data_IF_981142826246
#
_entry.id   IF_981142826246
#
_cell.length_a   1.000
_cell.length_b   1.000
_cell.length_c   1.000
_cell.angle_alpha   90.00
_cell.angle_beta   90.00
_cell.angle_gamma   90.00
#
_symmetry.space_group_name_H-M   'P 1'
#
loop_
_entity.id
_entity.type
_entity.pdbx_description
1 polymer ?
#
# COMPACT_ATOMS: atom_id res chain seq x y z
N UNK A 1 15.74 18.32 7.05
CA UNK A 1 14.19 18.43 7.32
C UNK A 1 13.46 18.27 6.17
N UNK A 2 12.99 17.50 5.63
CA UNK A 2 12.41 17.34 4.25
C UNK A 2 10.60 17.96 4.43
N UNK A 3 9.90 18.04 3.66
CA UNK A 3 8.55 18.71 3.78
C UNK A 3 7.79 17.92 2.92
N UNK A 4 6.74 17.44 3.22
CA UNK A 4 6.02 15.99 2.30
C UNK A 4 4.32 16.91 2.56
N UNK A 5 3.72 16.56 1.75
CA UNK A 5 2.32 16.85 1.46
C UNK A 5 1.85 15.54 1.14
N UNK A 6 0.51 15.41 2.20
CA UNK A 6 0.11 14.26 2.54
C UNK A 6 -1.35 13.83 2.46
N UNK A 7 -1.93 13.51 1.45
CA UNK A 7 -3.16 12.89 0.64
C UNK A 7 -3.50 12.20 1.24
N UNK A 8 -5.36 12.26 1.56
CA UNK A 8 -6.27 10.91 2.26
C UNK A 8 -6.96 10.37 1.29
N UNK A 9 -6.63 8.89 1.15
CA UNK A 9 -7.20 7.88 0.18
C UNK A 9 -8.51 7.03 0.92
N UNK A 10 -9.05 6.28 0.47
CA UNK A 10 -10.23 5.17 0.88
C UNK A 10 -9.31 3.94 1.88
N UNK A 11 -7.93 4.39 1.30
CA UNK A 11 -7.41 2.46 2.06
C UNK A 11 -5.95 3.45 2.53
N UNK A 12 -6.07 4.97 3.03
CA UNK A 12 -5.02 4.85 3.31
C UNK A 12 -4.32 6.41 2.96
N UNK A 13 -3.01 7.26 3.60
CA UNK A 13 -2.31 7.89 3.20
C UNK A 13 -1.43 8.05 2.33
N UNK A 14 -1.72 8.94 1.46
CA UNK A 14 0.06 9.10 0.55
C UNK A 14 0.58 10.14 1.02
N UNK A 15 1.61 9.88 0.33
CA UNK A 15 3.40 11.07 0.12
C UNK A 15 3.54 11.86 -0.19
N UNK A 16 3.97 12.82 -0.73
CA UNK A 16 4.68 13.35 -2.27
C UNK A 16 5.68 14.52 -1.35
N UNK A 17 6.86 14.63 -2.03
CA UNK A 17 7.89 15.49 -1.37
C UNK A 17 6.80 17.03 -1.86
N UNK A 18 6.91 17.54 -0.77
CA UNK A 18 6.05 19.07 -1.15
C UNK A 18 7.68 20.49 -0.94
N UNK A 19 7.84 21.08 -1.93
CA UNK A 19 8.41 22.04 -2.04
C UNK A 19 8.00 23.43 -2.63
N UNK A 20 8.54 24.02 -1.70
CA UNK A 20 7.78 25.94 -1.29
C UNK A 20 9.72 26.73 -1.44
N UNK A 21 10.83 25.80 -1.49
CA UNK A 21 11.97 27.00 -1.75
C UNK A 21 12.34 26.31 -3.00
N UNK A 22 13.33 27.26 -3.66
CA UNK A 22 14.05 26.89 -4.65
C UNK A 22 15.30 26.00 -4.45
N UNK A 23 15.86 26.08 -2.47
CA UNK A 23 17.18 25.45 -2.37
C UNK A 23 16.67 23.98 -2.20
N UNK A 24 15.20 24.06 -1.78
CA UNK A 24 14.59 22.14 -1.42
C UNK A 24 14.82 21.43 -3.06
N UNK A 25 14.84 21.93 -4.17
CA UNK A 25 14.73 21.86 -5.50
C UNK A 25 16.20 21.27 -5.57
N UNK A 26 17.48 21.08 -5.35
CA UNK A 26 18.59 21.08 -5.46
C UNK A 26 19.01 19.21 -5.05
N UNK A 27 19.53 18.92 -6.26
CA UNK A 27 19.56 17.44 -6.37
C UNK A 27 18.46 16.65 -7.07
N UNK A 28 17.12 17.56 -7.04
CA UNK A 28 16.32 16.61 -8.05
C UNK A 28 16.76 16.85 -9.47
N UNK A 29 15.34 16.10 -10.21
CA UNK A 29 15.60 16.48 -11.58
C UNK A 29 14.84 17.55 -11.96
N UNK A 30 14.11 18.35 -10.78
CA UNK A 30 13.83 20.07 -11.23
C UNK A 30 14.71 21.04 -10.75
N UNK A 31 15.65 21.02 -10.56
CA UNK A 31 16.80 22.14 -10.05
C UNK A 31 16.92 22.84 -11.44
N UNK A 32 16.96 24.06 -11.30
CA UNK A 32 16.93 25.53 -12.67
C UNK A 32 15.96 25.08 -13.89
N UNK A 33 14.92 23.91 -13.16
CA UNK A 33 13.70 24.15 -14.27
C UNK A 33 12.99 24.76 -13.62
N UNK A 34 12.08 24.32 -11.90
CA UNK A 34 11.36 25.42 -11.50
C UNK A 34 11.73 26.47 -10.87
N UNK A 35 11.37 27.44 -11.30
CA UNK A 35 11.70 28.51 -10.61
C UNK A 35 10.58 29.44 -9.36
N UNK A 36 11.08 29.88 -8.44
CA UNK A 36 10.35 30.72 -7.51
C UNK A 36 8.88 30.69 -7.65
N UNK A 37 8.31 31.42 -9.15
CA UNK A 37 7.44 32.33 -9.37
C UNK A 37 6.34 30.62 -9.86
N UNK A 38 6.92 29.36 -9.77
CA UNK A 38 6.24 28.17 -10.02
C UNK A 38 5.37 27.40 -8.81
N UNK A 39 6.28 27.88 -7.45
CA UNK A 39 6.29 27.11 -6.03
C UNK A 39 4.76 27.71 -5.59
N UNK A 40 4.48 27.15 -4.28
CA UNK A 40 4.80 25.49 -4.19
C UNK A 40 4.55 24.58 -5.34
N UNK A 41 5.29 23.24 -5.47
CA UNK A 41 5.00 22.19 -5.77
C UNK A 41 5.39 21.31 -4.85
N UNK A 42 4.32 20.09 -5.85
CA UNK A 42 4.29 18.51 -4.75
C UNK A 42 4.72 17.66 -6.29
N UNK A 43 5.86 17.10 -5.91
CA UNK A 43 6.56 15.97 -6.72
C UNK A 43 6.04 14.79 -7.05
N UNK A 44 5.44 14.32 -7.77
CA UNK A 44 4.86 12.55 -8.19
C UNK A 44 5.62 11.02 -7.76
N UNK A 45 7.37 11.76 -7.63
CA UNK A 45 8.14 11.00 -7.74
C UNK A 45 8.45 9.82 -9.04
N UNK A 46 7.63 10.53 -10.08
CA UNK A 46 8.06 9.50 -11.35
C UNK A 46 8.33 10.29 -12.22
N UNK A 47 9.11 11.76 -11.91
CA UNK A 47 8.89 12.31 -12.97
C UNK A 47 8.42 13.77 -13.53
N UNK A 48 7.12 13.98 -12.37
CA UNK A 48 6.27 15.05 -12.57
C UNK A 48 6.49 15.59 -11.47
N UNK A 49 6.03 16.90 -11.78
CA UNK A 49 4.89 18.00 -10.62
C UNK A 49 4.04 18.48 -11.10
N UNK A 50 3.42 18.89 -9.61
CA UNK A 50 2.21 19.88 -9.89
C UNK A 50 1.94 20.94 -8.93
N UNK A 51 1.43 21.89 -9.30
CA UNK A 51 1.05 23.28 -8.31
C UNK A 51 0.31 22.90 -7.50
N UNK A 52 1.19 23.50 -6.01
CA UNK A 52 0.16 22.70 -5.04
C UNK A 52 -0.75 23.91 -4.53
N UNK A 53 -2.14 23.40 -4.27
CA UNK A 53 -2.99 24.39 -3.59
C UNK A 53 -3.89 23.89 -2.34
N UNK A 54 -4.05 24.74 -1.31
CA UNK A 54 -4.42 24.31 -0.23
C UNK A 54 -6.11 23.48 0.07
N UNK A 55 -6.97 23.26 -0.99
CA UNK A 55 -7.88 22.70 -2.07
C UNK A 55 -7.58 21.84 -2.73
N UNK A 56 -6.47 21.46 -3.14
CA UNK A 56 -5.97 20.02 -3.57
C UNK A 56 -6.96 19.09 -2.91
N UNK A 57 -7.69 17.84 -4.23
CA UNK A 57 -8.56 17.25 -3.80
C UNK A 57 -7.52 16.17 -2.76
N UNK A 58 -8.21 15.31 -2.10
CA UNK A 58 -7.58 14.65 -1.02
C UNK A 58 -6.60 15.51 0.18
N UNK A 59 -5.98 16.55 -0.17
CA UNK A 59 -5.18 16.88 0.95
C UNK A 59 -5.75 16.91 2.16
N UNK A 60 -4.93 16.58 3.12
CA UNK A 60 -4.79 16.35 4.61
C UNK A 60 -3.74 17.23 5.42
N UNK A 61 -2.76 17.15 5.14
CA UNK A 61 -1.93 18.20 5.96
C UNK A 61 -0.43 18.08 5.38
N UNK A 62 0.27 19.47 5.66
CA UNK A 62 1.58 19.17 5.44
C UNK A 62 2.50 18.26 6.68
N UNK A 63 3.40 17.47 7.14
CA UNK A 63 4.54 17.01 7.45
C UNK A 63 5.65 17.67 7.46
N UNK A 64 6.72 17.72 8.47
CA UNK A 64 8.11 18.40 8.04
C UNK A 64 8.97 17.12 9.33
N UNK A 65 9.78 16.25 8.06
CA UNK A 65 10.55 14.91 8.53
C UNK A 65 11.52 14.76 8.38
N UNK A 66 12.61 14.03 8.44
CA UNK A 66 13.79 13.23 7.70
C UNK A 66 13.83 11.61 7.69
N UNK A 67 12.14 11.61 8.04
CA UNK A 67 12.12 9.34 8.14
C UNK A 67 11.80 9.24 7.01
N UNK A 68 12.23 8.08 6.39
CA UNK A 68 11.58 7.27 5.05
C UNK A 68 11.22 6.54 5.35
N UNK A 69 9.98 5.87 5.19
CA UNK A 69 8.80 6.93 4.75
C UNK A 69 8.53 7.31 6.21
N UNK A 70 7.92 8.95 5.58
CA UNK A 70 7.59 10.09 6.39
C UNK A 70 6.53 9.82 7.17
N UNK A 71 5.77 8.66 6.98
CA UNK A 71 4.30 8.18 7.56
C UNK A 71 4.59 6.96 8.11
N UNK A 72 3.89 6.18 9.55
CA UNK A 72 3.96 4.94 9.39
C UNK A 72 3.26 3.79 8.45
N UNK A 73 3.56 2.85 8.79
CA UNK A 73 2.54 1.81 7.69
C UNK A 73 1.55 1.61 7.85
N UNK A 74 0.53 1.74 8.99
CA UNK A 74 -0.72 1.33 9.15
C UNK A 74 -1.90 2.99 8.82
N UNK A 75 -0.60 4.30 8.65
CA UNK A 75 -1.30 5.09 8.27
C UNK A 75 -1.36 5.35 6.67
N UNK A 76 -0.45 4.88 6.36
CA UNK A 76 -0.44 4.69 4.65
C UNK A 76 -1.48 3.77 4.13
N UNK A 77 -1.41 2.38 4.94
CA UNK A 77 -2.28 1.37 4.54
C UNK A 77 -3.08 0.89 5.68
N UNK A 78 -4.38 1.27 5.54
CA UNK A 78 -5.46 1.48 6.78
C UNK A 78 -5.66 -0.22 7.45
N UNK A 79 -4.95 -0.47 8.46
CA UNK A 79 -5.13 -1.93 9.18
C UNK A 79 -6.30 -2.19 9.55
N UNK A 80 -6.65 -3.48 9.04
CA UNK A 80 -7.88 -3.75 9.58
C UNK A 80 -8.83 -3.37 8.98
N UNK A 81 -9.10 -2.21 8.01
CA UNK A 81 -10.40 -1.78 7.56
C UNK A 81 -11.67 -2.41 7.33
N UNK A 82 -12.57 -1.86 7.92
CA UNK A 82 -13.86 -2.25 7.62
C UNK A 82 -14.32 -2.47 6.15
N UNK A 83 -14.06 -1.38 5.53
CA UNK A 83 -14.15 -1.68 3.96
C UNK A 83 -12.95 -1.94 3.04
N UNK A 84 -12.29 -2.71 3.61
CA UNK A 84 -10.67 -3.45 2.99
C UNK A 84 -11.66 -4.55 2.08
N UNK A 85 -10.84 -4.31 0.55
CA UNK A 85 -11.11 -4.96 -0.53
C UNK A 85 -10.42 -5.73 -0.97
N UNK A 86 -8.93 -5.00 -1.08
CA UNK A 86 -7.85 -5.27 -1.42
C UNK A 86 -6.60 -5.14 -0.83
N UNK A 87 -5.41 -5.91 -0.64
CA UNK A 87 -4.21 -5.61 -0.09
C UNK A 87 -3.43 -6.62 0.56
N UNK A 88 -2.79 -6.47 1.47
CA UNK A 88 -2.21 -8.19 1.90
C UNK A 88 -2.46 -8.43 3.81
N UNK A 89 -2.79 -9.64 3.74
CA UNK A 89 -2.91 -10.21 4.93
C UNK A 89 -1.95 -10.51 5.61
N UNK A 90 -1.57 -10.86 7.01
CA UNK A 90 -0.52 -11.32 7.74
C UNK A 90 -1.11 -12.44 8.43
N UNK A 91 -0.34 -13.62 8.45
CA UNK A 91 -0.34 -14.43 9.38
C UNK A 91 -0.92 -14.77 10.17
N UNK A 92 -1.10 -13.30 11.20
CA UNK A 92 -2.03 -13.28 12.18
C UNK A 92 -3.23 -12.66 11.90
N UNK A 93 -3.88 -12.14 10.54
CA UNK A 93 -5.22 -12.26 10.03
C UNK A 93 -5.25 -10.60 9.76
N UNK A 94 -4.41 -9.93 10.05
CA UNK A 94 -4.21 -8.48 10.07
C UNK A 94 -4.03 -8.39 8.77
N UNK A 95 -5.13 -6.75 8.17
CA UNK A 95 -4.91 -6.61 6.83
C UNK A 95 -4.70 -5.32 6.63
N UNK A 96 -4.02 -5.30 5.49
CA UNK A 96 -3.38 -4.01 5.27
C UNK A 96 -3.93 -3.37 3.84
N UNK A 97 -4.87 -2.07 3.63
CA UNK A 97 -5.37 -2.24 2.38
C UNK A 97 -4.41 -1.45 1.36
N UNK A 98 -4.62 -1.91 0.53
CA UNK A 98 -3.92 -0.66 -0.86
C UNK A 98 -4.43 -1.02 -2.25
N UNK A 99 -4.91 -0.03 -2.69
CA UNK A 99 -5.86 0.17 -3.38
C UNK A 99 -5.46 -0.51 -4.58
N UNK A 100 -5.80 -1.15 -5.82
CA UNK A 100 -5.46 -1.79 -7.25
C UNK A 100 -4.53 -1.62 -7.24
N UNK A 101 -3.60 -0.24 -7.67
CA UNK A 101 -1.97 0.44 -8.20
C UNK A 101 -0.86 0.06 -6.92
N UNK A 102 -1.69 -0.14 -6.02
CA UNK A 102 -0.36 0.19 -4.56
C UNK A 102 0.31 -1.44 -4.06
N UNK A 103 -0.07 -2.56 -4.75
CA UNK A 103 -0.07 -3.73 -4.01
C UNK A 103 1.62 -4.03 -4.06
N UNK A 104 2.29 -3.64 -4.55
CA UNK A 104 3.89 -3.63 -4.88
C UNK A 104 4.02 -2.47 -3.64
N UNK A 105 3.95 -1.48 -3.34
CA UNK A 105 4.03 -0.25 -2.76
C UNK A 105 4.08 -0.75 -1.48
N UNK A 106 3.18 -1.23 -1.11
CA UNK A 106 2.12 -1.73 0.14
C UNK A 106 3.00 -2.81 1.01
N UNK A 107 3.52 -3.82 -0.15
CA UNK A 107 4.48 -4.71 -0.10
C UNK A 107 6.07 -4.48 0.17
N UNK A 108 6.69 -3.66 -0.59
CA UNK A 108 7.54 -3.32 -0.27
C UNK A 108 8.07 -3.00 1.07
N UNK A 109 7.07 -1.68 1.47
CA UNK A 109 6.99 -0.92 3.15
C UNK A 109 7.09 -1.94 4.26
N UNK A 110 5.80 -3.36 3.52
CA UNK A 110 5.30 -4.37 4.42
C UNK A 110 6.79 -4.95 5.22
N UNK A 111 7.45 -5.16 3.78
CA UNK A 111 8.76 -6.46 3.92
C UNK A 111 9.75 -5.19 4.77
N UNK A 112 9.93 -3.98 4.24
CA UNK A 112 10.95 -3.42 4.86
C UNK A 112 10.59 -2.81 6.72
N UNK A 113 9.55 -2.87 7.01
CA UNK A 113 9.23 -3.54 8.66
C UNK A 113 9.20 -4.26 9.06
N UNK A 114 8.65 -5.59 8.51
CA UNK A 114 9.17 -7.01 9.62
C UNK A 114 10.34 -8.01 8.74
N UNK A 115 10.60 -7.69 7.65
CA UNK A 115 11.75 -8.22 6.92
C UNK A 115 12.66 -7.56 6.87
N UNK A 116 13.50 -6.58 7.39
CA UNK A 116 14.40 -5.45 6.72
C UNK A 116 15.54 -6.06 5.96
N UNK A 117 15.95 -7.56 6.29
CA UNK A 117 16.72 -7.76 5.13
C UNK A 117 16.42 -8.61 3.87
N UNK A 118 15.64 -8.46 3.55
CA UNK A 118 14.61 -9.22 2.21
C UNK A 118 14.97 -8.45 1.46
N UNK A 119 15.45 -9.01 0.32
CA UNK A 119 16.19 -8.69 -1.06
C UNK A 119 14.70 -8.55 -2.20
N UNK A 120 13.86 -9.10 -1.73
CA UNK A 120 12.81 -9.34 -2.66
C UNK A 120 11.16 -9.13 -1.81
N UNK A 121 10.61 -7.94 -1.69
CA UNK A 121 10.03 -7.76 -0.70
C UNK A 121 9.04 -9.26 -0.71
N UNK A 122 7.93 -9.03 -2.06
CA UNK A 122 6.59 -9.64 -2.29
C UNK A 122 7.12 -11.22 -1.61
N UNK A 123 8.09 -11.63 -2.08
CA UNK A 123 8.78 -13.45 -1.64
C UNK A 123 8.71 -13.65 -0.76
N UNK A 124 9.90 -12.58 -0.14
CA UNK A 124 9.94 -12.47 1.59
C UNK A 124 8.52 -12.40 2.89
N UNK A 125 7.40 -11.43 2.26
CA UNK A 125 5.89 -11.96 2.76
C UNK A 125 5.58 -13.15 2.39
N UNK A 126 5.34 -13.57 1.06
CA UNK A 126 4.62 -14.79 0.78
C UNK A 126 5.56 -15.94 1.52
N UNK A 127 6.74 -16.07 1.45
CA UNK A 127 7.66 -16.99 2.49
C UNK A 127 7.06 -16.83 4.24
N UNK A 128 6.80 -15.38 4.41
CA UNK A 128 6.53 -15.53 5.66
C UNK A 128 5.00 -16.18 6.01
N UNK A 129 4.43 -16.44 5.24
CA UNK A 129 2.71 -17.09 5.19
C UNK A 129 2.03 -15.62 4.56
N UNK A 130 2.39 -14.82 4.29
CA UNK A 130 1.47 -13.38 4.09
C UNK A 130 0.31 -13.60 2.73
N UNK A 131 -0.93 -13.61 2.94
CA UNK A 131 -1.86 -13.62 1.76
C UNK A 131 -1.68 -12.32 1.08
N UNK A 132 -1.92 -12.52 -0.46
CA UNK A 132 -1.83 -11.15 -1.04
C UNK A 132 -3.55 -11.05 -1.40
N UNK A 133 -4.22 -10.50 -1.41
CA UNK A 133 -5.74 -10.09 -2.17
C UNK A 133 -5.85 -9.41 -3.32
N UNK A 134 -6.28 -9.70 -4.19
CA UNK A 134 -6.08 -8.82 -5.23
C UNK A 134 -7.61 -9.09 -6.24
N UNK A 135 -7.40 -8.22 -6.87
CA UNK A 135 -8.75 -7.98 -8.07
C UNK A 135 -8.59 -9.17 -9.08
N UNK A 136 -9.14 -9.90 -9.60
CA UNK A 136 -9.04 -11.16 -10.83
C UNK A 136 -9.31 -9.78 -11.97
N UNK A 137 -9.86 -8.71 -12.01
CA UNK A 137 -9.66 -7.17 -13.50
C UNK A 137 -8.48 -8.29 -14.01
N UNK A 138 -8.69 -8.69 -15.78
CA UNK A 138 -7.95 -8.54 -16.19
C UNK A 138 -7.73 -7.99 -17.84
N UNK A 139 -9.01 -6.64 -17.71
CA UNK A 139 -9.24 -5.73 -18.18
C UNK A 139 -9.60 -6.14 -19.58
N UNK A 140 -10.51 -7.38 -19.35
CA UNK A 140 -11.25 -7.72 -20.36
C UNK A 140 -12.60 -8.24 -19.93
N UNK A 141 -13.11 -9.30 -18.82
CA UNK A 141 -14.05 -9.49 -18.34
C UNK A 141 -14.72 -7.98 -17.19
N UNK A 142 -16.04 -8.45 -17.69
CA UNK A 142 -17.19 -7.44 -17.28
C UNK A 142 -17.86 -7.62 -15.76
N UNK A 143 -17.20 -8.74 -15.32
CA UNK A 143 -17.70 -9.08 -14.01
C UNK A 143 -15.94 -9.44 -13.75
N UNK A 144 -15.54 -8.94 -12.50
CA UNK A 144 -14.43 -9.25 -11.23
C UNK A 144 -14.42 -9.61 -9.62
N UNK A 145 -13.91 -10.14 -9.62
CA UNK A 145 -14.23 -10.74 -8.15
C UNK A 145 -12.48 -10.84 -7.51
N UNK A 146 -12.72 -10.65 -6.37
CA UNK A 146 -11.46 -11.13 -5.38
C UNK A 146 -10.77 -11.95 -5.24
N UNK A 147 -9.81 -12.27 -5.43
CA UNK A 147 -8.79 -13.58 -5.52
C UNK A 147 -7.86 -13.52 -4.01
N UNK A 148 -7.62 -15.06 -4.04
CA UNK A 148 -6.85 -14.64 -2.32
C UNK A 148 -5.36 -15.69 -2.68
N UNK A 149 -4.34 -14.94 -2.75
CA UNK A 149 -3.22 -15.53 -3.18
C UNK A 149 -2.14 -15.91 -2.24
N UNK A 150 -1.52 -17.59 -1.40
CA UNK A 150 -1.03 -18.06 -0.93
C UNK A 150 -0.19 -18.33 -1.49
N UNK A 151 1.21 -18.11 -1.72
CA UNK A 151 2.14 -18.64 -1.98
C UNK A 151 2.48 -20.53 -1.71
N UNK A 152 2.73 -20.21 -0.35
CA UNK A 152 2.47 -21.68 0.06
C UNK A 152 1.55 -22.73 0.05
N UNK A 153 0.39 -22.17 -0.42
CA UNK A 153 -0.68 -23.09 -0.49
C UNK A 153 -1.39 -23.43 1.25
N UNK A 154 -0.86 -22.74 1.55
CA UNK A 154 -1.27 -22.88 3.40
C UNK A 154 -1.78 -21.36 3.90
N UNK A 155 -2.71 -21.72 5.06
CA UNK A 155 -3.46 -20.31 5.69
C UNK A 155 -3.05 -20.85 7.28
N UNK A 156 -2.83 -19.83 7.89
CA UNK A 156 -3.19 -19.81 9.18
C UNK A 156 -4.93 -19.74 9.20
N UNK A 157 -5.29 -20.39 10.69
CA UNK A 157 -6.86 -20.63 11.09
C UNK A 157 -7.24 -19.22 11.70
N UNK A 158 -6.57 -17.86 11.95
CA UNK A 158 -6.81 -16.91 12.06
C UNK A 158 -6.76 -15.88 10.28
N UNK A 159 -6.31 -16.46 9.61
CA UNK A 159 -6.41 -16.00 8.04
C UNK A 159 -7.87 -16.50 7.70
N UNK A 160 -8.08 -17.86 8.00
CA UNK A 160 -9.52 -18.22 7.35
C UNK A 160 -10.28 -17.63 8.51
N UNK A 161 -10.50 -17.41 9.56
CA UNK A 161 -11.90 -16.67 10.04
C UNK A 161 -11.55 -15.36 9.77
N UNK A 162 -10.43 -14.64 9.38
CA UNK A 162 -10.94 -13.25 8.78
C UNK A 162 -11.41 -13.28 7.50
N UNK A 163 -11.13 -14.48 6.37
CA UNK A 163 -11.43 -14.67 5.26
C UNK A 163 -12.74 -14.55 4.98
N UNK A 164 -13.57 -15.28 5.83
CA UNK A 164 -14.74 -15.10 6.28
C UNK A 164 -15.51 -14.44 6.54
N UNK A 165 -14.71 -13.50 7.70
CA UNK A 165 -15.31 -12.55 8.08
C UNK A 165 -15.36 -11.45 6.74
N UNK A 166 -14.47 -11.02 5.58
CA UNK A 166 -14.65 -10.48 4.53
C UNK A 166 -15.04 -11.09 4.00
N UNK A 167 -16.00 -11.81 4.11
CA UNK A 167 -16.92 -12.23 2.73
C UNK A 167 -16.33 -13.31 1.96
N UNK A 168 -15.17 -13.92 1.48
CA UNK A 168 -14.16 -14.12 0.35
C UNK A 168 -14.55 -15.69 0.60
N UNK A 169 -14.67 -16.54 1.78
CA UNK A 169 -15.09 -17.74 1.80
C UNK A 169 -16.02 -18.41 0.81
N UNK A 170 -16.64 -18.21 -0.14
CA UNK A 170 -17.20 -18.49 -1.29
C UNK A 170 -15.96 -18.63 -2.36
N UNK A 171 -15.19 -18.07 -2.63
CA UNK A 171 -13.86 -18.31 -3.32
C UNK A 171 -13.58 -19.92 -3.56
N UNK A 172 -13.35 -20.12 -5.06
CA UNK A 172 -12.85 -21.77 -5.23
C UNK A 172 -11.29 -22.41 -4.42
N UNK A 173 -10.82 -21.04 -4.16
CA UNK A 173 -9.29 -21.05 -4.15
C UNK A 173 -9.51 -21.11 -2.28
N UNK A 174 -10.03 -20.28 -1.92
CA UNK A 174 -10.12 -20.00 -0.38
C UNK A 174 -10.65 -21.52 0.33
N UNK A 175 -11.52 -21.56 -0.58
CA UNK A 175 -12.25 -23.15 0.32
C UNK A 175 -11.26 -24.20 0.28
N UNK A 176 -10.41 -24.21 -1.62
CA UNK A 176 -9.34 -25.33 -1.67
C UNK A 176 -8.37 -24.88 -0.02
N UNK A 177 -7.69 -23.93 0.20
CA UNK A 177 -6.81 -23.07 1.13
C UNK A 177 -7.32 -23.59 2.32
N UNK A 178 -8.53 -23.58 2.67
CA UNK A 178 -9.20 -24.39 4.47
C UNK A 178 -9.12 -25.61 4.29
N UNK A 179 -9.39 -26.24 3.31
CA UNK A 179 -9.48 -27.98 3.11
C UNK A 179 -8.53 -28.58 3.26
N UNK A 180 -6.98 -27.69 2.96
CA UNK A 180 -5.52 -28.03 2.72
C UNK A 180 -5.21 -28.37 4.21
N UNK A 181 -5.75 -27.52 4.96
CA UNK A 181 -5.47 -27.09 6.34
C UNK A 181 -5.76 -27.34 7.16
N UNK A 182 -7.13 -27.10 7.40
CA UNK A 182 -8.32 -27.45 8.60
C UNK A 182 -7.51 -28.58 9.64
N UNK A 183 -7.38 -29.58 8.75
CA UNK A 183 -6.29 -30.66 9.83
C UNK A 183 -5.05 -30.46 10.78
N UNK A 184 -4.36 -29.34 10.09
CA UNK A 184 -3.45 -28.64 11.08
C UNK A 184 -3.66 -27.52 12.15
N UNK A 185 -4.97 -27.35 12.37
CA UNK A 185 -4.92 -26.19 12.75
C UNK A 185 -5.76 -26.26 14.20
#
# INVERSE_FOLDING_TARGET
>A
MKKYAVYKSDTGYYYYDYIDTPEALIGTEFEGIIDESRLPVVLDGRGAYYHFTENDYGFDRLIETDDDPPLPIEEMFFKNSPDFKLGWMSPDGDTYSCSYTNHTRCASLLAAKYYPKARFPETALNRAGWLKIIDSWDGTQETHGQFVHSERGIITKKQADKLFDLGLYNNPEVIELIHNCENDW
#
